data_IF_170521907872
#
_entry.id   IF_170521907872
#
_cell.length_a   1.000
_cell.length_b   1.000
_cell.length_c   1.000
_cell.angle_alpha   90.00
_cell.angle_beta   90.00
_cell.angle_gamma   90.00
#
_symmetry.space_group_name_H-M   'P 1'
#
loop_
_entity.id
_entity.type
_entity.pdbx_description
1 polymer ?
#
# COMPACT_ATOMS: atom_id res chain seq x y z
N UNK A 1 6.32 22.41 11.44
CA UNK A 1 6.51 20.91 11.21
C UNK A 1 6.55 20.33 9.54
N UNK A 2 7.23 19.83 9.34
CA UNK A 2 7.38 19.24 7.30
C UNK A 2 6.42 18.56 7.37
N UNK A 3 5.28 18.96 6.65
CA UNK A 3 4.12 18.45 6.47
C UNK A 3 4.69 16.98 5.63
N UNK A 4 4.64 15.74 6.02
CA UNK A 4 4.80 14.38 5.35
C UNK A 4 3.96 14.90 4.09
N UNK A 5 5.39 14.87 3.05
CA UNK A 5 4.40 15.36 1.33
C UNK A 5 4.20 13.59 0.57
N UNK A 6 3.83 13.90 0.30
CA UNK A 6 3.27 12.85 -0.89
C UNK A 6 4.36 11.65 -1.30
N UNK A 7 4.54 10.67 -1.63
CA UNK A 7 5.29 9.67 -1.90
C UNK A 7 4.67 8.92 -3.36
N UNK A 8 5.28 8.69 -4.12
CA UNK A 8 5.16 7.95 -5.45
C UNK A 8 5.95 6.95 -5.32
N UNK A 9 5.28 5.56 -5.00
CA UNK A 9 6.06 3.87 -5.54
C UNK A 9 5.68 2.99 -6.63
N UNK A 10 6.35 1.95 -6.39
CA UNK A 10 6.36 0.57 -6.77
C UNK A 10 5.48 -0.41 -5.71
N UNK A 11 4.56 -1.09 -6.65
CA UNK A 11 3.91 -2.29 -5.78
C UNK A 11 3.42 -3.18 -6.71
N UNK A 12 3.90 -4.47 -6.56
CA UNK A 12 5.13 -4.81 -5.37
C UNK A 12 6.57 -4.60 -5.46
N UNK A 13 7.00 -3.80 -4.28
CA UNK A 13 8.07 -3.15 -4.28
C UNK A 13 9.96 -4.37 -4.81
N UNK A 14 8.88 -5.33 -4.87
CA UNK A 14 10.28 -6.52 -5.00
C UNK A 14 9.51 -7.85 -5.45
N UNK A 15 10.41 -8.83 -6.27
CA UNK A 15 9.69 -10.08 -6.36
C UNK A 15 10.79 -10.96 -6.58
N UNK A 16 10.46 -12.18 -7.52
CA UNK A 16 11.64 -13.06 -8.38
C UNK A 16 10.44 -14.38 -8.90
N UNK A 17 11.03 -13.79 -10.26
CA UNK A 17 9.85 -14.45 -11.12
C UNK A 17 11.26 -15.12 -12.04
N UNK A 18 10.76 -15.87 -13.24
CA UNK A 18 11.13 -16.46 -13.88
C UNK A 18 12.03 -15.75 -15.54
N UNK A 19 13.19 -16.15 -15.90
CA UNK A 19 13.02 -15.61 -16.92
C UNK A 19 12.11 -15.69 -18.14
N UNK A 20 11.57 -14.64 -19.35
CA UNK A 20 10.31 -14.91 -19.86
C UNK A 20 8.90 -15.34 -19.32
N UNK A 21 8.66 -14.74 -17.74
CA UNK A 21 7.72 -14.82 -17.54
C UNK A 21 7.06 -13.65 -17.28
N UNK A 22 6.20 -12.96 -17.31
CA UNK A 22 5.43 -12.09 -17.13
C UNK A 22 4.78 -11.52 -16.00
N UNK A 23 4.93 -10.20 -15.11
CA UNK A 23 4.36 -10.04 -14.11
C UNK A 23 4.12 -8.52 -14.07
N UNK A 24 3.30 -8.38 -13.07
CA UNK A 24 2.57 -7.06 -12.84
C UNK A 24 3.47 -6.41 -11.62
N UNK A 25 3.40 -4.63 -12.00
CA UNK A 25 4.02 -3.52 -11.37
C UNK A 25 2.70 -2.53 -11.46
N UNK A 26 2.27 -2.30 -10.08
CA UNK A 26 1.43 -1.24 -10.32
C UNK A 26 2.08 0.17 -9.82
N UNK A 27 2.24 1.37 -10.39
CA UNK A 27 2.75 2.50 -10.03
C UNK A 27 1.22 3.34 -9.31
N UNK A 28 1.86 3.67 -7.73
CA UNK A 28 1.08 4.00 -6.46
C UNK A 28 1.04 5.35 -6.35
N UNK A 29 0.75 5.90 -5.83
CA UNK A 29 0.45 7.47 -4.57
C UNK A 29 0.41 7.04 -3.75
N UNK A 30 0.72 7.36 -2.63
CA UNK A 30 0.61 7.88 -1.11
C UNK A 30 0.80 9.77 -0.85
N UNK A 31 -0.55 9.90 -0.77
CA UNK A 31 -0.91 11.37 -0.76
C UNK A 31 -0.20 11.72 0.58
N UNK A 32 -0.19 11.03 1.53
CA UNK A 32 0.14 11.50 2.95
C UNK A 32 -1.09 12.57 3.87
N UNK A 33 -2.36 12.26 3.51
CA UNK A 33 -3.28 12.66 4.08
C UNK A 33 -3.53 14.29 3.25
N UNK A 34 -3.02 14.27 2.16
CA UNK A 34 -3.29 15.73 1.48
C UNK A 34 -3.99 15.57 0.24
N UNK A 35 -4.66 16.49 0.27
CA UNK A 35 -5.78 16.50 -0.83
C UNK A 35 -4.70 16.63 -2.57
N UNK A 36 -4.79 15.37 -3.16
CA UNK A 36 -3.62 15.90 -4.61
C UNK A 36 -5.24 15.23 -5.64
N UNK A 37 -3.97 15.93 -6.86
CA UNK A 37 -5.04 15.94 -8.01
C UNK A 37 -4.66 15.53 -9.55
N UNK A 38 -3.49 15.56 -9.42
CA UNK A 38 -2.71 15.34 -10.64
C UNK A 38 -1.37 14.69 -10.03
N UNK A 39 -0.63 13.71 -11.63
CA UNK A 39 0.94 13.85 -10.84
C UNK A 39 1.21 13.42 -11.71
N UNK A 40 2.49 13.22 -12.16
CA UNK A 40 3.81 13.39 -14.12
C UNK A 40 4.44 11.93 -13.05
N UNK A 41 5.44 11.33 -14.00
CA UNK A 41 6.49 10.74 -13.48
C UNK A 41 7.55 10.02 -14.71
N UNK A 42 8.45 9.94 -14.75
CA UNK A 42 9.22 8.94 -15.59
C UNK A 42 10.00 8.12 -14.68
N UNK A 43 9.57 6.68 -15.07
CA UNK A 43 10.39 5.51 -14.87
C UNK A 43 11.71 5.12 -15.64
N UNK A 44 12.53 4.72 -14.74
CA UNK A 44 13.96 3.50 -15.45
C UNK A 44 13.78 2.48 -15.68
N UNK A 45 14.17 1.60 -16.04
CA UNK A 45 14.77 0.24 -15.90
C UNK A 45 15.97 -0.22 -17.20
N UNK A 46 16.28 -1.41 -16.92
CA UNK A 46 17.80 -1.66 -17.58
C UNK A 46 16.86 -2.51 -18.54
N UNK A 47 16.91 -2.32 -20.34
CA UNK A 47 16.46 -2.84 -21.39
C UNK A 47 17.17 -3.92 -21.74
N UNK A 48 17.92 -4.32 -21.48
CA UNK A 48 19.10 -5.23 -21.48
C UNK A 48 18.73 -6.51 -20.25
N UNK A 49 18.23 -6.46 -19.34
CA UNK A 49 17.76 -7.36 -18.35
C UNK A 49 16.10 -7.70 -18.15
N UNK A 50 15.13 -6.55 -18.85
CA UNK A 50 13.67 -7.00 -18.44
C UNK A 50 13.08 -6.07 -19.90
N UNK A 51 11.93 -6.10 -20.41
CA UNK A 51 11.27 -5.25 -21.30
C UNK A 51 9.59 -5.29 -20.73
N UNK A 52 9.47 -4.20 -20.77
CA UNK A 52 7.60 -3.81 -20.69
C UNK A 52 6.85 -4.75 -21.80
N UNK A 53 6.32 -5.44 -21.23
CA UNK A 53 5.03 -6.09 -22.10
C UNK A 53 4.31 -5.18 -22.73
N UNK A 54 3.11 -4.45 -21.45
CA UNK A 54 2.08 -3.93 -21.28
C UNK A 54 1.66 -2.41 -20.68
N UNK A 55 1.35 -1.60 -20.75
CA UNK A 55 0.86 -0.93 -19.58
C UNK A 55 -0.62 -0.33 -19.49
N UNK A 56 -1.24 -0.38 -18.59
CA UNK A 56 -2.68 0.03 -18.49
C UNK A 56 -3.67 0.49 -17.54
N UNK A 57 -3.98 1.42 -17.84
CA UNK A 57 -4.79 2.30 -16.97
C UNK A 57 -5.93 1.78 -16.20
N UNK A 58 -6.20 0.78 -16.40
CA UNK A 58 -7.18 0.33 -15.56
C UNK A 58 -7.04 -0.03 -14.24
N UNK A 59 -8.43 0.48 -13.15
CA UNK A 59 -8.25 0.08 -11.99
C UNK A 59 -7.34 1.97 -11.64
N UNK A 60 -7.35 2.99 -12.16
CA UNK A 60 -6.39 3.90 -12.46
C UNK A 60 -7.60 4.85 -11.25
N UNK A 61 -6.96 5.56 -10.34
CA UNK A 61 -8.13 6.98 -9.58
C UNK A 61 -8.20 8.01 -10.69
N UNK A 62 -6.98 7.83 -11.40
CA UNK A 62 -6.58 9.35 -12.29
C UNK A 62 -8.10 8.92 -13.62
N UNK A 63 -8.92 10.15 -13.61
CA UNK A 63 -10.02 10.68 -14.78
C UNK A 63 -9.02 11.08 -15.94
N UNK A 64 -8.31 11.72 -16.07
CA UNK A 64 -7.97 12.35 -17.17
C UNK A 64 -6.38 12.28 -17.38
N UNK A 65 -5.87 12.13 -18.60
CA UNK A 65 -4.76 12.01 -18.64
C UNK A 65 -4.14 12.94 -19.69
N UNK A 66 -2.84 13.84 -19.39
CA UNK A 66 -2.55 14.74 -20.48
C UNK A 66 -1.30 13.95 -20.97
N UNK A 67 -0.90 12.94 -20.60
CA UNK A 67 -0.08 12.03 -21.09
C UNK A 67 0.04 10.48 -20.65
N UNK A 68 -0.97 10.21 -21.72
CA UNK A 68 -0.78 8.22 -21.58
C UNK A 68 0.17 7.78 -20.97
N UNK A 69 -0.02 6.54 -20.43
CA UNK A 69 1.18 5.76 -19.83
C UNK A 69 2.17 5.02 -21.01
N UNK A 70 3.30 5.56 -21.49
CA UNK A 70 3.58 4.92 -22.53
C UNK A 70 5.20 4.69 -21.87
N UNK A 71 6.01 3.72 -23.17
CA UNK A 71 6.84 2.88 -22.81
C UNK A 71 7.94 2.84 -24.02
N UNK A 72 9.06 2.69 -23.75
CA UNK A 72 10.46 2.24 -24.71
C UNK A 72 11.02 1.14 -24.18
N UNK A 73 11.32 0.25 -24.92
CA UNK A 73 11.98 -1.17 -24.34
C UNK A 73 13.35 -0.92 -25.04
N UNK A 74 13.76 0.66 -25.88
CA UNK A 74 15.19 0.92 -26.22
C UNK A 74 15.73 1.59 -25.05
N UNK A 75 15.13 2.22 -25.00
CA UNK A 75 15.78 3.55 -23.71
C UNK A 75 15.58 3.04 -22.56
N UNK A 76 14.89 1.95 -22.06
CA UNK A 76 14.20 1.79 -21.21
C UNK A 76 13.49 2.53 -20.27
N UNK A 77 12.34 3.99 -20.86
CA UNK A 77 11.95 4.87 -19.57
C UNK A 77 10.17 4.05 -19.87
N UNK A 78 9.55 4.54 -18.97
CA UNK A 78 8.01 4.66 -18.80
C UNK A 78 7.58 5.93 -18.75
N UNK A 79 7.20 6.84 -19.05
CA UNK A 79 6.30 8.42 -18.83
C UNK A 79 4.96 8.19 -18.40
N UNK A 80 4.35 9.03 -18.03
CA UNK A 80 3.11 9.33 -18.05
C UNK A 80 2.69 10.41 -17.07
N UNK A 81 1.58 11.17 -17.59
CA UNK A 81 0.73 12.57 -16.53
C UNK A 81 -0.78 12.21 -17.07
N UNK A 82 -1.18 12.66 -15.40
CA UNK A 82 -2.51 12.77 -15.54
C UNK A 82 -2.84 13.31 -14.44
N UNK A 83 -4.75 13.16 -13.67
CA UNK A 83 -5.24 13.69 -12.83
C UNK A 83 -6.20 12.99 -12.72
N UNK A 84 -7.25 13.67 -11.69
CA UNK A 84 -8.82 13.06 -11.54
C UNK A 84 -9.10 14.74 -10.68
N UNK A 85 -10.72 14.75 -11.32
CA UNK A 85 -11.33 15.88 -11.05
C UNK A 85 -11.72 15.92 -9.38
N UNK A 86 -12.03 15.45 -9.22
CA UNK A 86 -12.35 15.15 -7.25
C UNK A 86 -10.80 14.76 -6.99
N UNK A 87 -10.24 15.65 -5.64
CA UNK A 87 -9.29 15.08 -5.32
C UNK A 87 -9.63 14.17 -4.36
N UNK A 88 -8.23 13.53 -4.70
CA UNK A 88 -7.68 12.37 -4.21
C UNK A 88 -6.44 12.48 -2.53
N UNK A 89 -7.24 11.94 -1.41
CA UNK A 89 -6.50 11.17 0.05
C UNK A 89 -6.74 10.40 0.38
N UNK A 90 -5.38 9.72 0.36
CA UNK A 90 -5.29 8.20 0.80
C UNK A 90 -3.82 7.20 0.17
N UNK A 91 -3.56 6.57 1.19
CA UNK A 91 -2.12 5.75 0.97
C UNK A 91 -1.81 4.55 -0.10
N UNK A 92 -2.98 4.70 -0.85
CA UNK A 92 -2.52 3.36 -1.96
C UNK A 92 -3.37 3.76 -3.35
N UNK A 93 -3.49 5.06 -4.08
CA UNK A 93 -4.18 5.56 -4.99
C UNK A 93 -3.44 4.65 -6.29
N UNK A 94 -3.94 3.61 -7.26
CA UNK A 94 -3.36 2.88 -8.34
C UNK A 94 -3.19 4.44 -8.95
N UNK A 95 -2.13 4.28 -9.74
CA UNK A 95 -2.14 5.38 -10.91
C UNK A 95 -2.29 4.46 -12.29
N UNK A 96 -1.18 3.50 -12.26
CA UNK A 96 -1.55 2.76 -13.50
C UNK A 96 -0.91 1.54 -13.49
N UNK A 97 -1.03 0.16 -14.04
CA UNK A 97 -0.16 -1.11 -14.04
C UNK A 97 0.30 -1.25 -15.13
N UNK A 98 1.73 -1.92 -15.16
CA UNK A 98 2.86 -2.48 -15.66
C UNK A 98 3.01 -3.97 -16.17
N UNK A 99 2.36 -4.19 -17.24
CA UNK A 99 3.68 -5.80 -17.43
C UNK A 99 5.08 -5.66 -17.61
N UNK A 100 5.48 -6.16 -16.88
CA UNK A 100 7.13 -6.69 -17.46
C UNK A 100 7.23 -8.32 -17.73
N UNK A 101 8.49 -8.03 -18.38
CA UNK A 101 9.26 -9.58 -18.44
C UNK A 101 10.92 -9.40 -18.59
N UNK A 102 11.44 -10.47 -17.43
CA UNK A 102 12.81 -10.84 -17.39
C UNK A 102 13.13 -11.36 -18.41
N UNK A 103 13.77 -11.11 -19.00
CA UNK A 103 14.67 -11.57 -20.60
C UNK A 103 16.42 -11.97 -20.10
N UNK A 104 16.81 -12.12 -18.72
CA UNK A 104 18.37 -12.51 -18.68
C UNK A 104 18.13 -12.96 -16.74
N UNK A 105 18.51 -13.71 -16.73
CA UNK A 105 19.06 -14.43 -14.60
C UNK A 105 19.64 -13.14 -14.41
N UNK A 106 19.03 -12.49 -13.73
CA UNK A 106 19.60 -11.08 -13.17
C UNK A 106 18.73 -10.24 -11.95
N UNK A 107 19.41 -9.38 -11.03
CA UNK A 107 18.52 -8.69 -10.43
C UNK A 107 18.10 -7.07 -11.02
N UNK A 108 16.85 -6.78 -11.13
CA UNK A 108 17.20 -5.50 -12.45
C UNK A 108 16.48 -4.90 -10.83
N UNK A 109 16.33 -3.42 -11.46
CA UNK A 109 16.14 -2.10 -10.49
C UNK A 109 14.96 -1.77 -11.66
N UNK A 110 13.92 -1.03 -10.84
CA UNK A 110 12.86 -0.22 -11.49
C UNK A 110 12.97 1.22 -10.32
N UNK A 111 13.52 2.35 -11.13
CA UNK A 111 13.27 3.83 -10.49
C UNK A 111 13.13 4.96 -11.01
N UNK A 112 12.33 5.64 -10.39
CA UNK A 112 11.76 6.96 -10.85
C UNK A 112 13.12 8.02 -11.06
N UNK A 113 13.39 8.21 -12.25
CA UNK A 113 14.02 9.30 -12.62
C UNK A 113 13.66 10.90 -12.34
N UNK A 114 12.48 10.96 -12.46
CA UNK A 114 11.80 12.42 -11.95
C UNK A 114 9.93 11.90 -11.97
N UNK A 115 9.76 13.05 -11.18
CA UNK A 115 8.17 12.79 -11.05
C UNK A 115 7.81 14.11 -10.00
N UNK A 116 6.19 14.48 -9.95
CA UNK A 116 5.46 15.54 -9.24
C UNK A 116 4.22 14.99 -8.76
N UNK A 117 3.94 15.32 -8.01
CA UNK A 117 2.50 15.08 -7.03
C UNK A 117 1.93 16.63 -6.79
N UNK A 118 1.24 16.60 -7.84
CA UNK A 118 0.46 18.43 -7.26
C UNK A 118 -0.71 18.31 -5.78
N UNK A 119 -1.11 19.27 -5.49
CA UNK A 119 -1.81 19.38 -4.52
C UNK A 119 -3.46 20.13 -5.18
N UNK A 120 -4.38 19.29 -4.37
CA UNK A 120 -5.54 20.05 -5.62
C UNK A 120 -5.94 21.20 -4.90
N UNK A 121 -5.05 22.46 -4.54
CA UNK A 121 -5.29 23.52 -3.82
C UNK A 121 -5.54 24.95 -5.09
N UNK A 122 -5.19 24.33 -6.63
CA UNK A 122 -5.60 24.96 -7.45
C UNK A 122 -4.18 25.68 -7.95
N UNK A 123 -2.97 25.98 -7.01
CA UNK A 123 -1.97 26.89 -7.28
C UNK A 123 -0.71 25.68 -8.12
N UNK A 124 -1.07 24.41 -7.95
CA UNK A 124 -0.35 23.64 -8.47
C UNK A 124 0.81 23.26 -7.80
N UNK A 125 0.83 23.18 -6.67
CA UNK A 125 2.51 23.09 -5.64
C UNK A 125 2.60 21.61 -5.72
N UNK A 126 3.76 21.62 -5.67
CA UNK A 126 4.51 19.85 -5.96
C UNK A 126 4.93 19.55 -4.53
N UNK A 127 3.71 18.25 -4.17
CA UNK A 127 3.91 17.93 -2.82
C UNK A 127 4.59 16.87 -2.44
N UNK A 128 5.04 16.25 -3.96
CA UNK A 128 5.76 14.92 -3.53
C UNK A 128 6.94 15.16 -2.87
N UNK A 129 7.45 14.36 -1.85
CA UNK A 129 8.59 13.80 -1.06
C UNK A 129 9.36 13.00 -1.04
N UNK A 130 8.66 12.12 -1.59
CA UNK A 130 9.92 10.30 -1.46
C UNK A 130 9.12 9.91 -3.32
N UNK A 131 10.11 9.10 -3.98
CA UNK A 131 9.92 8.00 -4.91
C UNK A 131 10.77 6.69 -4.77
N UNK A 132 10.12 5.65 -4.71
CA UNK A 132 10.49 4.38 -4.10
C UNK A 132 9.71 3.65 -5.47
N UNK A 133 11.02 3.04 -5.89
CA UNK A 133 11.41 2.03 -6.83
C UNK A 133 11.57 0.66 -6.31
N UNK A 134 11.29 -0.56 -7.30
CA UNK A 134 11.61 -1.70 -6.94
C UNK A 134 12.67 -2.55 -7.42
N UNK A 135 12.83 -3.46 -7.12
CA UNK A 135 14.33 -4.61 -7.06
C UNK A 135 13.64 -6.03 -7.45
N UNK A 136 13.73 -6.57 -8.74
CA UNK A 136 13.26 -7.52 -9.08
C UNK A 136 14.34 -8.72 -9.54
N UNK A 137 14.05 -10.25 -8.93
CA UNK A 137 15.16 -10.98 -9.35
C UNK A 137 14.70 -12.01 -10.50
N UNK A 138 15.11 -12.17 -11.30
CA UNK A 138 15.43 -13.24 -12.63
C UNK A 138 15.91 -14.32 -12.68
N UNK A 139 15.15 -15.66 -12.28
CA UNK A 139 15.87 -16.77 -12.27
C UNK A 139 15.97 -17.51 -13.75
N UNK A 140 16.70 -18.04 -14.02
CA UNK A 140 16.89 -18.62 -15.09
C UNK A 140 15.93 -19.86 -14.75
N UNK A 141 15.27 -19.81 -16.40
CA UNK A 141 13.98 -21.03 -16.75
C UNK A 141 14.72 -21.94 -16.56
N UNK A 142 14.63 -23.09 -15.97
CA UNK A 142 15.41 -24.21 -16.18
C UNK A 142 14.99 -24.56 -17.33
N UNK A 143 16.31 -25.11 -17.91
CA UNK A 143 16.35 -25.23 -19.30
C UNK A 143 15.86 -27.32 -19.19
N UNK A 144 15.03 -27.92 -20.09
CA UNK A 144 14.88 -29.48 -20.44
C UNK A 144 16.08 -29.70 -19.84
N UNK A 145 16.55 -30.96 -19.72
CA UNK A 145 18.14 -31.87 -19.44
C UNK A 145 18.01 -32.39 -20.71
N UNK A 146 19.41 -31.43 -21.58
CA UNK A 146 19.52 -31.67 -22.94
C UNK A 146 20.02 -33.49 -22.56
N UNK A 147 19.14 -34.09 -23.38
CA UNK A 147 19.52 -35.46 -23.66
C UNK A 147 20.68 -35.29 -24.93
N UNK A 148 22.29 -35.39 -23.85
CA UNK A 148 23.05 -36.16 -24.85
C UNK A 148 23.02 -36.99 -26.09
N UNK A 149 22.90 -36.24 -27.08
CA UNK A 149 23.03 -37.50 -28.44
C UNK A 149 24.02 -38.12 -28.56
N UNK A 150 24.02 -39.28 -28.35
CA UNK A 150 25.46 -40.03 -28.75
C UNK A 150 26.49 -39.61 -29.56
N UNK A 151 27.42 -40.18 -29.90
CA UNK A 151 28.70 -39.08 -30.95
C UNK A 151 28.26 -40.28 -32.01
N UNK A 152 27.66 -39.51 -33.28
CA UNK A 152 27.60 -40.47 -34.59
C UNK A 152 28.95 -40.39 -35.20
N UNK A 153 29.14 -41.98 -34.98
CA UNK A 153 30.24 -42.49 -36.01
C UNK A 153 30.31 -42.00 -37.84
N UNK A 154 30.53 -41.72 -38.74
CA UNK A 154 30.70 -40.94 -40.15
C UNK A 154 29.95 -42.01 -41.32
N UNK A 155 29.39 -41.30 -42.17
CA UNK A 155 28.65 -41.75 -43.25
C UNK A 155 29.01 -43.17 -44.04
N UNK A 156 28.55 -44.11 -44.02
CA UNK A 156 28.44 -44.90 -45.20
C UNK A 156 27.57 -44.58 -46.02
N UNK A 157 27.75 -44.11 -47.44
CA UNK A 157 26.90 -43.66 -48.68
C UNK A 157 26.32 -44.86 -48.79
N UNK A 158 25.01 -44.95 -49.36
CA UNK A 158 23.93 -45.62 -49.93
C UNK A 158 22.23 -45.04 -50.37
N UNK A 159 22.74 -44.76 -51.53
CA UNK A 159 21.79 -45.22 -52.38
C UNK A 159 20.29 -44.43 -51.99
N UNK A 160 19.39 -43.89 -52.75
CA UNK A 160 17.85 -42.97 -52.65
C UNK A 160 17.23 -44.29 -53.57
N UNK A 161 16.32 -44.32 -52.70
CA UNK A 161 14.55 -44.74 -52.39
C UNK A 161 13.73 -44.05 -51.80
N UNK A 162 13.22 -43.33 -53.08
CA UNK A 162 11.87 -42.26 -51.71
C UNK A 162 10.84 -43.50 -51.59
N UNK A 163 10.96 -43.94 -50.48
CA UNK A 163 9.22 -44.65 -49.81
C UNK A 163 8.95 -43.16 -48.97
N UNK A 164 8.02 -42.66 -49.26
CA UNK A 164 7.40 -41.76 -48.25
C UNK A 164 7.24 -42.58 -46.32
N UNK A 165 8.30 -42.57 -45.49
CA UNK A 165 8.14 -43.02 -44.27
C UNK A 165 7.30 -42.29 -43.62
N UNK A 166 5.95 -42.40 -43.45
CA UNK A 166 5.17 -42.03 -42.54
C UNK A 166 5.69 -42.05 -41.22
N UNK A 167 6.37 -40.88 -40.60
CA UNK A 167 7.10 -40.49 -39.53
C UNK A 167 6.60 -40.91 -38.19
N UNK A 168 7.03 -41.37 -37.85
CA UNK A 168 6.44 -42.63 -36.37
C UNK A 168 6.83 -41.32 -35.09
N UNK A 169 4.94 -40.74 -35.10
CA UNK A 169 5.38 -39.71 -33.72
C UNK A 169 3.88 -40.37 -33.10
N UNK A 170 4.73 -40.04 -31.86
CA UNK A 170 4.33 -40.45 -30.37
C UNK A 170 3.74 -39.15 -30.16
N UNK A 171 2.58 -39.48 -29.31
CA UNK A 171 1.86 -38.11 -28.68
C UNK A 171 2.77 -36.79 -28.73
N UNK A 172 2.38 -35.62 -28.92
CA UNK A 172 2.99 -34.59 -28.24
C UNK A 172 2.70 -34.15 -26.10
N UNK A 173 2.98 -33.67 -25.92
CA UNK A 173 2.89 -33.37 -24.39
C UNK A 173 1.38 -32.90 -24.39
N UNK A 174 -0.21 -33.32 -23.35
CA UNK A 174 -0.83 -32.96 -22.98
C UNK A 174 -1.15 -31.32 -23.01
N UNK A 175 -2.37 -31.01 -23.23
CA UNK A 175 -2.16 -29.40 -23.17
C UNK A 175 -3.26 -29.50 -21.80
N UNK A 176 -2.53 -29.31 -20.52
CA UNK A 176 -3.73 -29.36 -18.94
C UNK A 176 -3.81 -27.86 -18.85
N UNK A 177 -4.94 -27.67 -18.36
CA UNK A 177 -5.48 -26.15 -17.69
C UNK A 177 -6.03 -26.36 -16.35
N UNK A 178 -6.74 -25.89 -15.72
CA UNK A 178 -7.07 -25.94 -14.26
C UNK A 178 -8.29 -24.77 -14.50
N UNK A 179 -9.29 -25.18 -14.36
CA UNK A 179 -10.37 -23.72 -14.24
C UNK A 179 -10.61 -23.23 -12.83
N UNK A 180 -10.39 -24.45 -11.50
CA UNK A 180 -9.99 -24.02 -10.13
C UNK A 180 -8.76 -23.22 -9.60
N UNK A 181 -7.80 -23.52 -10.68
CA UNK A 181 -6.38 -23.08 -10.29
C UNK A 181 -6.08 -22.79 -11.57
N UNK A 182 -6.47 -21.35 -12.13
CA UNK A 182 -6.05 -21.14 -13.78
C UNK A 182 -4.56 -20.94 -13.99
N UNK A 183 -3.55 -19.84 -12.83
CA UNK A 183 -2.63 -19.44 -13.16
C UNK A 183 -1.96 -20.62 -11.95
N UNK A 184 -0.80 -21.00 -12.95
CA UNK A 184 0.22 -22.22 -11.82
C UNK A 184 1.28 -21.40 -10.85
N UNK A 185 1.03 -20.40 -11.33
CA UNK A 185 2.34 -19.42 -10.56
C UNK A 185 1.66 -18.83 -9.10
N UNK A 186 0.33 -18.70 -8.77
CA UNK A 186 -0.01 -17.99 -8.07
C UNK A 186 -0.97 -19.16 -6.81
N UNK A 187 -0.74 -18.87 -6.05
CA UNK A 187 -1.14 -19.29 -4.30
C UNK A 187 -2.69 -19.13 -4.39
N UNK A 188 -3.31 -20.19 -4.42
CA UNK A 188 -5.09 -20.23 -4.36
C UNK A 188 -5.39 -21.02 -3.14
N UNK A 189 -6.40 -20.24 -2.72
CA UNK A 189 -6.89 -20.89 -1.18
C UNK A 189 -7.70 -21.69 -1.31
N UNK A 190 -8.70 -22.11 -2.85
CA UNK A 190 -9.17 -23.63 -2.63
C UNK A 190 -8.17 -24.67 -2.55
N UNK A 191 -8.48 -25.78 -1.55
CA UNK A 191 -7.87 -27.08 -1.61
C UNK A 191 -8.24 -28.20 -2.77
N UNK A 192 -9.87 -27.58 -3.43
CA UNK A 192 -10.12 -28.46 -4.47
C UNK A 192 -9.90 -28.03 -5.94
N UNK A 193 -9.25 -29.27 -5.97
CA UNK A 193 -8.65 -28.82 -7.54
C UNK A 193 -9.44 -29.77 -8.97
N UNK A 194 -9.34 -28.80 -9.95
CA UNK A 194 -10.30 -29.87 -11.38
C UNK A 194 -9.10 -29.15 -12.18
N UNK A 195 -9.03 -30.33 -13.27
CA UNK A 195 -7.75 -30.49 -14.39
C UNK A 195 -8.49 -30.94 -15.09
N UNK A 196 -8.15 -29.68 -16.80
CA UNK A 196 -8.89 -30.15 -17.95
C UNK A 196 -7.69 -30.49 -18.90
N UNK A 197 -8.32 -31.01 -19.96
CA UNK A 197 -7.17 -31.67 -21.02
C UNK A 197 -7.90 -31.53 -21.66
N UNK A 198 -7.22 -31.67 -23.75
CA UNK A 198 -8.09 -31.96 -24.78
C UNK A 198 -7.54 -33.56 -25.11
N UNK A 199 -8.51 -34.02 -26.12
CA UNK A 199 -7.93 -35.38 -26.05
C UNK A 199 -7.26 -35.95 -27.65
N UNK A 200 -7.28 -36.22 -28.26
CA UNK A 200 -6.28 -36.49 -29.68
C UNK A 200 -7.31 -37.54 -30.37
N UNK A 201 -7.48 -37.77 -31.08
CA UNK A 201 -8.29 -39.02 -31.70
C UNK A 201 -7.52 -40.65 -31.92
N UNK A 202 -5.95 -40.30 -32.17
CA UNK A 202 -5.07 -41.05 -32.18
C UNK A 202 -4.65 -41.91 -30.34
N UNK A 203 -5.17 -41.02 -29.25
CA UNK A 203 -4.39 -41.48 -28.63
C UNK A 203 -5.61 -43.11 -27.77
N UNK A 204 -4.79 -43.70 -27.30
CA UNK A 204 -5.24 -44.85 -26.80
C UNK A 204 -5.29 -45.56 -25.56
N UNK A 205 -4.32 -44.66 -24.83
CA UNK A 205 -4.23 -44.75 -23.79
C UNK A 205 -3.83 -43.46 -22.59
N UNK A 206 -4.10 -43.46 -21.38
CA UNK A 206 -3.70 -41.99 -20.93
C UNK A 206 -3.27 -42.49 -19.27
N UNK A 207 -2.28 -42.11 -18.86
CA UNK A 207 -1.90 -42.35 -17.09
C UNK A 207 -1.54 -40.71 -16.68
N UNK A 208 -1.63 -40.74 -15.17
CA UNK A 208 -1.78 -39.49 -14.98
C UNK A 208 -1.19 -39.68 -13.68
N UNK A 209 -0.50 -38.86 -12.58
CA UNK A 209 0.14 -38.92 -11.28
C UNK A 209 -0.21 -37.74 -10.87
N UNK A 210 -0.60 -37.37 -9.44
CA UNK A 210 -0.53 -36.14 -8.94
C UNK A 210 -0.10 -36.25 -7.29
N UNK A 211 1.38 -34.99 -7.49
CA UNK A 211 2.37 -35.25 -5.85
C UNK A 211 3.02 -33.74 -6.05
N UNK A 212 3.87 -33.89 -4.64
CA UNK A 212 4.28 -32.69 -5.10
C UNK A 212 6.17 -32.77 -5.75
N UNK A 213 6.82 -33.99 -6.67
CA UNK A 213 7.33 -33.86 -7.22
C UNK A 213 7.06 -33.06 -8.36
N UNK A 214 8.26 -31.88 -9.29
CA UNK A 214 8.22 -31.22 -10.39
C UNK A 214 8.35 -31.58 -11.93
N UNK A 215 9.16 -33.29 -11.49
CA UNK A 215 9.37 -34.14 -12.91
C UNK A 215 8.68 -35.30 -12.10
N UNK A 216 7.35 -36.06 -12.46
CA UNK A 216 7.49 -37.25 -12.44
C UNK A 216 6.80 -38.18 -13.72
N UNK A 217 7.23 -39.36 -13.88
CA UNK A 217 6.61 -40.27 -14.59
C UNK A 217 5.49 -40.74 -14.07
N UNK A 218 3.86 -40.60 -14.75
CA UNK A 218 2.65 -40.90 -14.53
C UNK A 218 2.86 -42.28 -14.36
N UNK A 219 2.10 -42.87 -13.49
CA UNK A 219 1.93 -44.24 -13.20
C UNK A 219 0.29 -45.04 -12.90
N UNK A 220 -0.44 -43.70 -12.98
CA UNK A 220 -2.01 -44.23 -12.54
C UNK A 220 -2.55 -44.12 -14.08
N UNK A 221 -3.31 -45.20 -14.02
CA UNK A 221 -3.83 -45.72 -15.88
C UNK A 221 -5.37 -44.63 -15.80
N UNK A 222 -5.77 -43.95 -16.47
CA UNK A 222 -7.11 -43.69 -16.55
C UNK A 222 -7.58 -44.00 -18.27
N UNK A 223 -9.31 -44.46 -17.89
CA UNK A 223 -9.65 -44.22 -19.21
C UNK A 223 -8.86 -43.88 -20.27
N UNK A 224 -9.31 -43.99 -21.80
CA UNK A 224 -8.50 -43.63 -22.85
C UNK A 224 -10.09 -42.47 -23.19
N UNK A 225 -11.05 -42.38 -23.07
CA UNK A 225 -12.02 -41.71 -22.87
C UNK A 225 -12.04 -39.92 -21.67
N UNK A 226 -10.75 -39.94 -20.62
CA UNK A 226 -11.04 -38.77 -19.61
C UNK A 226 -10.56 -38.14 -20.06
N UNK A 227 -10.97 -36.49 -19.62
CA UNK A 227 -10.93 -35.48 -20.33
C UNK A 227 -10.98 -34.63 -18.72
N UNK A 228 -10.84 -35.24 -17.74
CA UNK A 228 -11.21 -34.38 -16.54
C UNK A 228 -10.47 -35.10 -15.38
N UNK A 229 -9.93 -34.59 -14.16
CA UNK A 229 -9.72 -35.05 -13.00
C UNK A 229 -10.06 -33.68 -12.07
N UNK A 230 -10.44 -34.43 -10.99
CA UNK A 230 -10.85 -33.82 -9.29
C UNK A 230 -9.93 -34.50 -8.34
N UNK A 231 -9.09 -33.61 -7.93
CA UNK A 231 -8.49 -33.57 -6.38
C UNK A 231 -9.20 -32.81 -5.46
N UNK A 232 -10.18 -33.79 -4.50
CA UNK A 232 -10.42 -33.08 -3.58
C UNK A 232 -10.08 -32.60 -1.83
N UNK A 233 -9.94 -31.61 -1.38
CA UNK A 233 -9.31 -31.45 -0.24
C UNK A 233 -7.72 -31.75 -0.25
N UNK A 234 -6.94 -31.52 -1.22
CA UNK A 234 -5.75 -31.05 -0.99
C UNK A 234 -5.30 -30.32 0.09
N UNK A 235 -4.16 -30.82 0.35
CA UNK A 235 -3.32 -30.23 1.54
C UNK A 235 -2.54 -28.91 0.79
N UNK A 236 -2.16 -27.95 1.98
CA UNK A 236 -1.60 -26.72 1.55
C UNK A 236 -0.13 -27.11 0.91
N UNK A 237 0.77 -26.37 0.22
CA UNK A 237 2.03 -26.33 -0.36
C UNK A 237 1.92 -26.51 -2.10
N UNK A 238 2.66 -27.00 -2.70
CA UNK A 238 2.72 -27.21 -4.02
C UNK A 238 2.86 -28.56 -4.95
N UNK A 239 2.31 -28.56 -5.42
CA UNK A 239 1.48 -29.79 -6.10
C UNK A 239 1.62 -29.58 -7.80
N UNK A 240 2.02 -30.87 -8.31
CA UNK A 240 1.99 -30.92 -9.88
C UNK A 240 1.29 -31.86 -10.65
N UNK A 241 0.44 -32.02 -11.24
CA UNK A 241 -0.75 -32.91 -12.41
C UNK A 241 0.34 -32.79 -13.31
N UNK A 242 0.54 -34.41 -13.45
CA UNK A 242 1.79 -34.41 -14.68
C UNK A 242 0.66 -35.87 -15.41
N UNK A 243 1.07 -35.52 -16.71
CA UNK A 243 -0.05 -36.37 -17.31
C UNK A 243 0.68 -36.20 -18.68
N UNK A 244 0.31 -38.09 -19.54
CA UNK A 244 1.29 -38.46 -20.35
C UNK A 244 -0.11 -39.38 -21.17
N UNK A 245 -0.04 -39.14 -22.54
CA UNK A 245 -0.97 -40.08 -23.83
C UNK A 245 0.13 -41.13 -24.12
N UNK A 246 -0.66 -42.10 -24.94
CA UNK A 246 -0.19 -43.21 -25.95
C UNK A 246 -0.90 -43.52 -26.72
N UNK A 247 -0.08 -43.51 -27.58
CA UNK A 247 -0.92 -43.67 -29.39
C UNK A 247 -0.25 -44.98 -29.49
N UNK A 248 -0.98 -45.69 -30.73
CA UNK A 248 -0.17 -46.76 -31.71
C UNK A 248 1.23 -46.98 -31.82
N UNK A 249 1.63 -45.88 -31.68
CA UNK A 249 3.15 -45.63 -31.62
C UNK A 249 4.59 -45.52 -29.82
N UNK A 250 3.17 -45.27 -29.21
CA UNK A 250 4.18 -45.45 -27.95
C UNK A 250 3.29 -44.31 -26.87
N UNK A 251 4.18 -44.28 -26.06
CA UNK A 251 3.69 -43.38 -24.97
C UNK A 251 4.69 -41.82 -25.22
N UNK A 252 4.19 -40.46 -25.22
CA UNK A 252 4.53 -39.79 -25.61
C UNK A 252 4.95 -38.33 -24.73
N UNK A 253 5.28 -37.39 -24.76
CA UNK A 253 5.75 -36.70 -24.04
C UNK A 253 5.39 -36.41 -22.82
N UNK A 254 5.29 -36.11 -21.60
CA UNK A 254 4.67 -35.61 -20.02
C UNK A 254 4.45 -34.00 -19.90
N UNK A 255 3.44 -34.07 -19.95
CA UNK A 255 2.69 -32.60 -19.03
C UNK A 255 2.70 -32.59 -17.92
N UNK A 256 3.31 -30.96 -17.08
CA UNK A 256 3.14 -30.98 -15.70
C UNK A 256 2.88 -29.91 -15.56
N UNK A 257 1.67 -29.53 -14.59
CA UNK A 257 1.11 -28.70 -14.45
C UNK A 257 1.14 -28.14 -12.71
N UNK A 258 1.76 -27.44 -12.65
CA UNK A 258 1.87 -26.79 -11.15
C UNK A 258 0.37 -26.17 -10.31
N UNK A 259 0.37 -26.38 -9.35
CA UNK A 259 -1.03 -25.55 -8.72
C UNK A 259 -0.10 -24.98 -7.10
N UNK A 260 -0.46 -24.11 -6.62
CA UNK A 260 -0.13 -23.65 -5.04
C UNK A 260 -1.23 -23.66 -4.64
N UNK A 261 -1.32 -24.04 -3.14
CA UNK A 261 -2.28 -23.82 -2.79
C UNK A 261 -2.44 -23.37 -1.12
N UNK A 262 -2.91 -22.61 -0.26
CA UNK A 262 -3.00 -22.41 0.55
C UNK A 262 -4.14 -21.96 1.49
N UNK A 263 -4.63 -22.56 1.69
CA UNK A 263 -6.29 -22.28 2.38
C UNK A 263 -6.06 -22.43 3.88
N UNK A 264 -4.50 -21.83 4.93
CA UNK A 264 -4.55 -21.67 6.11
C UNK A 264 -4.57 -20.11 6.03
N UNK A 265 -5.03 -19.22 7.25
CA UNK A 265 -4.94 -18.35 7.26
C UNK A 265 -3.40 -17.62 8.16
N UNK A 266 -2.60 -16.49 8.00
CA UNK A 266 -0.91 -16.34 8.93
C UNK A 266 -1.79 -16.69 10.34
N UNK A 267 -0.27 -16.81 10.85
CA UNK A 267 -0.43 -17.22 12.14
C UNK A 267 -1.36 -15.82 13.43
N UNK A 268 -1.54 -15.91 14.31
CA UNK A 268 -1.97 -15.21 15.39
C UNK A 268 -0.44 -14.51 15.36
N UNK A 269 -0.99 -13.15 15.61
CA UNK A 269 0.19 -11.99 16.24
C UNK A 269 -0.18 -11.24 17.15
N UNK A 270 0.56 -10.41 17.77
CA UNK A 270 0.40 -9.07 18.83
C UNK A 270 0.91 -7.53 17.98
N UNK A 271 -0.08 -6.96 18.73
CA UNK A 271 0.35 -5.62 17.99
C UNK A 271 1.25 -4.60 19.96
N UNK A 272 2.61 -4.85 19.63
CA UNK A 272 3.50 -3.61 20.53
C UNK A 272 2.94 -2.25 20.19
N UNK A 273 2.74 -1.86 21.24
CA UNK A 273 2.94 -0.20 21.28
C UNK A 273 4.25 -0.08 21.55
N UNK A 274 5.19 1.33 20.99
CA UNK A 274 5.90 1.99 21.24
C UNK A 274 5.33 3.67 21.88
N UNK A 275 5.42 3.83 22.77
CA UNK A 275 5.15 5.22 22.94
C UNK A 275 6.43 5.67 22.91
N UNK A 276 6.59 6.90 22.13
CA UNK A 276 8.08 7.92 22.48
C UNK A 276 7.90 8.01 23.73
N UNK A 277 9.05 8.72 24.84
CA UNK A 277 9.34 9.33 25.95
C UNK A 277 8.37 10.34 26.72
N UNK A 278 7.34 10.67 25.99
CA UNK A 278 6.32 11.75 25.86
C UNK A 278 5.24 10.55 25.53
N UNK A 279 4.54 10.67 27.21
CA UNK A 279 3.11 9.99 27.17
C UNK A 279 2.10 10.53 26.34
N UNK A 280 2.13 12.14 26.24
CA UNK A 280 1.19 13.11 25.15
C UNK A 280 1.46 13.02 24.04
N UNK A 281 2.41 12.15 23.11
CA UNK A 281 2.93 12.60 22.00
C UNK A 281 1.54 11.49 21.13
N UNK A 282 0.67 12.16 20.23
CA UNK A 282 -0.41 11.99 19.75
C UNK A 282 0.01 10.92 18.22
N UNK A 283 1.27 10.76 18.23
CA UNK A 283 1.51 9.62 17.05
C UNK A 283 2.02 8.94 17.96
N UNK A 284 1.24 7.35 18.26
CA UNK A 284 1.76 6.48 18.45
C UNK A 284 2.87 5.30 17.31
N UNK A 285 3.56 4.70 17.96
CA UNK A 285 4.28 3.71 17.18
C UNK A 285 4.00 2.22 17.26
N UNK A 286 3.45 1.79 15.76
CA UNK A 286 3.13 0.68 16.36
C UNK A 286 3.56 -0.58 15.64
N UNK A 287 4.34 -2.00 16.20
CA UNK A 287 5.48 -2.59 15.96
C UNK A 287 4.44 -3.89 15.90
N UNK A 288 4.19 -4.95 14.80
CA UNK A 288 3.78 -5.75 14.74
C UNK A 288 4.36 -6.92 13.79
N UNK A 289 4.35 -8.17 13.49
CA UNK A 289 4.66 -9.20 12.56
C UNK A 289 4.06 -10.09 12.64
N UNK A 290 3.50 -10.61 11.62
CA UNK A 290 2.74 -12.15 10.99
C UNK A 290 3.48 -13.06 10.81
N UNK A 291 3.20 -14.11 10.65
CA UNK A 291 3.82 -15.22 9.77
C UNK A 291 2.85 -16.18 9.26
N UNK A 292 3.23 -16.27 7.98
CA UNK A 292 2.53 -17.74 7.12
C UNK A 292 3.32 -18.55 6.80
N UNK A 293 3.39 -19.94 6.63
CA UNK A 293 4.02 -21.54 6.23
C UNK A 293 4.11 -21.04 5.10
N UNK A 294 3.35 -20.94 4.14
CA UNK A 294 3.01 -21.36 2.89
C UNK A 294 3.05 -19.91 1.81
N UNK A 295 2.36 -19.24 1.61
CA UNK A 295 1.82 -18.16 0.58
C UNK A 295 2.69 -16.69 1.11
N UNK A 296 3.34 -16.74 2.27
CA UNK A 296 3.51 -15.93 3.62
C UNK A 296 2.83 -14.44 3.18
N UNK A 297 3.23 -13.71 4.08
CA UNK A 297 2.41 -12.34 4.45
C UNK A 297 2.64 -11.26 2.74
N UNK A 298 1.54 -11.14 1.98
CA UNK A 298 1.19 -10.37 1.28
C UNK A 298 1.59 -8.55 1.72
N UNK A 299 0.23 -8.47 2.60
CA UNK A 299 0.28 -7.12 2.93
C UNK A 299 -0.44 -6.85 4.51
N UNK A 300 -0.25 -5.72 4.91
CA UNK A 300 -1.22 -5.13 6.18
C UNK A 300 -1.87 -4.16 6.16
N UNK A 301 -3.69 -4.52 6.40
CA UNK A 301 -4.87 -3.09 6.21
C UNK A 301 -4.73 -3.06 7.68
N UNK A 302 -3.92 -1.89 8.22
CA UNK A 302 -3.72 -1.06 9.74
C UNK A 302 -5.20 -0.09 9.82
N UNK A 303 -6.05 -0.16 10.59
CA UNK A 303 -7.14 0.75 10.76
C UNK A 303 -6.95 1.24 12.38
N UNK A 304 -7.29 2.46 12.20
CA UNK A 304 -7.47 3.37 13.68
C UNK A 304 -8.62 3.38 13.85
N UNK A 305 -9.31 3.39 15.10
CA UNK A 305 -10.53 3.81 15.30
C UNK A 305 -11.14 3.73 14.04
N UNK A 306 -12.52 4.56 13.50
CA UNK A 306 -13.35 5.01 12.58
C UNK A 306 -12.24 5.30 11.21
N UNK A 307 -10.95 6.12 11.05
CA UNK A 307 -10.47 6.39 10.18
C UNK A 307 -10.10 5.53 8.91
N UNK A 308 -9.88 5.87 7.69
CA UNK A 308 -10.08 4.88 6.50
C UNK A 308 -8.49 3.87 7.09
N UNK A 309 -9.04 2.00 6.20
CA UNK A 309 -8.16 1.27 6.59
C UNK A 309 -6.58 2.12 5.29
N UNK A 310 -5.37 1.52 5.94
CA UNK A 310 -3.99 2.31 5.44
C UNK A 310 -3.37 0.59 5.15
N UNK A 311 -3.42 0.12 3.87
CA UNK A 311 -2.57 -1.10 3.29
C UNK A 311 -1.18 -0.73 3.03
N UNK A 312 -0.23 -1.91 3.69
CA UNK A 312 1.31 -1.78 3.98
C UNK A 312 1.92 -2.93 3.51
N UNK A 313 2.89 -2.85 2.81
CA UNK A 313 3.60 -4.69 2.93
C UNK A 313 4.35 -4.61 3.81
N UNK A 314 4.56 -5.66 4.03
CA UNK A 314 5.63 -6.11 4.72
C UNK A 314 7.36 -5.78 5.08
N UNK A 315 7.63 -5.41 3.74
CA UNK A 315 9.27 -5.02 3.67
C UNK A 315 8.75 -3.29 4.08
N UNK A 316 8.13 -2.72 3.90
CA UNK A 316 7.28 -1.48 4.52
C UNK A 316 7.51 -1.25 6.58
N UNK A 317 6.29 -2.42 6.47
CA UNK A 317 6.47 -2.11 8.45
C UNK A 317 7.81 -2.89 9.01
N UNK A 318 8.55 -3.47 8.14
CA UNK A 318 9.95 -4.73 8.62
C UNK A 318 11.36 -3.19 8.60
N UNK A 319 11.13 -2.54 7.40
CA UNK A 319 11.91 -1.03 7.70
C UNK A 319 11.30 0.06 8.35
N UNK A 320 10.41 -0.02 8.73
CA UNK A 320 10.02 1.65 9.61
C UNK A 320 8.64 1.04 10.33
N UNK A 321 8.69 0.61 11.72
CA UNK A 321 7.20 0.40 12.21
C UNK A 321 6.17 1.46 11.90
N UNK A 322 4.86 1.24 11.67
CA UNK A 322 3.77 1.80 11.62
C UNK A 322 3.45 2.78 12.60
N UNK A 323 3.81 4.55 12.23
CA UNK A 323 3.50 5.61 12.87
C UNK A 323 1.95 6.01 12.44
N UNK A 324 1.41 6.57 13.32
CA UNK A 324 -0.09 7.20 13.11
C UNK A 324 -0.11 8.52 12.74
N UNK A 325 -0.82 9.06 11.98
CA UNK A 325 -0.81 10.34 12.08
C UNK A 325 -1.43 10.60 13.44
N UNK A 326 -1.48 11.76 13.76
CA UNK A 326 -1.81 12.69 15.18
C UNK A 326 -3.89 12.37 15.34
N UNK A 327 -2.95 11.70 16.32
CA UNK A 327 -4.74 11.13 17.21
C UNK A 327 -5.08 12.16 18.26
N UNK A 328 -6.53 12.29 18.68
CA UNK A 328 -6.73 13.35 19.40
C UNK A 328 -6.69 12.54 21.30
N UNK A 329 -6.53 13.81 22.28
CA UNK A 329 -6.30 12.60 23.76
C UNK A 329 -7.84 11.95 23.96
N UNK A 330 -7.62 10.96 24.34
CA UNK A 330 -8.63 9.84 24.91
C UNK A 330 -8.48 8.62 24.53
N UNK A 331 -9.24 7.64 23.85
CA UNK A 331 -9.42 5.83 24.02
C UNK A 331 -9.45 5.89 22.82
N UNK A 332 -8.58 4.97 22.29
CA UNK A 332 -8.22 4.62 21.06
C UNK A 332 -8.36 2.64 20.74
N UNK A 333 -8.58 2.24 18.95
CA UNK A 333 -8.79 0.90 19.32
C UNK A 333 -7.47 0.72 17.82
N UNK A 334 -6.38 0.06 17.65
CA UNK A 334 -5.93 0.01 16.61
C UNK A 334 -6.16 -1.47 15.88
N UNK A 335 -6.75 -1.92 14.67
CA UNK A 335 -6.94 -3.22 14.09
C UNK A 335 -5.98 -3.63 12.91
N UNK A 336 -5.39 -4.54 13.42
CA UNK A 336 -4.49 -4.83 12.25
C UNK A 336 -4.55 -5.74 11.61
N UNK A 337 -5.04 -6.59 10.45
CA UNK A 337 -5.44 -7.60 9.36
C UNK A 337 -4.64 -7.97 8.63
N UNK A 338 -3.50 -8.97 8.66
CA UNK A 338 -2.71 -9.47 7.91
C UNK A 338 -3.08 -10.53 6.97
N UNK A 339 -3.16 -10.19 5.83
CA UNK A 339 -3.20 -10.82 4.49
C UNK A 339 -1.96 -11.25 3.49
N UNK A 340 -1.74 -13.20 3.54
CA UNK A 340 -0.96 -13.55 2.78
C UNK A 340 -1.36 -13.82 1.26
N UNK A 341 -0.39 -14.13 0.62
CA UNK A 341 -0.51 -14.35 -0.41
C UNK A 341 -1.58 -15.29 -1.37
N UNK A 342 -2.37 -15.74 -0.71
CA UNK A 342 -3.66 -16.91 -1.41
C UNK A 342 -4.82 -15.90 -0.83
N UNK A 343 -4.56 -14.30 -0.03
CA UNK A 343 -5.56 -13.82 0.38
C UNK A 343 -6.52 -14.25 1.61
N UNK A 344 -6.34 -15.59 2.32
CA UNK A 344 -6.41 -15.51 3.92
C UNK A 344 -6.19 -14.40 4.42
N UNK A 345 -6.50 -14.71 5.95
CA UNK A 345 -6.34 -13.30 6.59
C UNK A 345 -6.39 -13.59 8.60
N UNK A 346 -5.81 -13.34 9.27
CA UNK A 346 -5.68 -12.85 10.10
C UNK A 346 -5.88 -11.49 11.00
N UNK A 347 -6.71 -11.52 12.08
CA UNK A 347 -6.70 -10.05 12.04
C UNK A 347 -5.96 -9.80 14.24
N UNK A 348 -5.92 -8.35 14.31
CA UNK A 348 -4.71 -8.39 15.72
C UNK A 348 -5.47 -7.22 16.18
N UNK A 349 -5.77 -6.95 17.64
CA UNK A 349 -6.14 -5.50 17.94
C UNK A 349 -5.51 -5.38 18.85
N UNK A 350 -5.77 -4.01 19.56
CA UNK A 350 -4.93 -3.09 20.83
C UNK A 350 -5.64 -2.05 20.66
N UNK A 351 -6.02 -2.06 22.70
CA UNK A 351 -6.88 -0.95 22.61
C UNK A 351 -5.41 -0.12 23.36
N UNK A 352 -5.40 1.62 23.45
CA UNK A 352 -4.58 2.23 23.59
C UNK A 352 -5.33 3.80 24.28
N UNK A 353 -4.46 4.56 25.26
CA UNK A 353 -4.80 6.09 24.93
C UNK A 353 -3.55 7.19 25.16
N UNK A 354 -4.36 7.99 24.60
CA UNK A 354 -3.49 9.43 24.58
C UNK A 354 -3.89 10.33 25.47
N UNK A 355 -3.04 10.63 26.42
CA UNK A 355 -3.52 11.00 27.34
C UNK A 355 -3.27 12.56 27.57
N UNK A 356 -4.32 13.33 27.68
CA UNK A 356 -4.35 14.84 27.89
C UNK A 356 -3.05 15.26 28.22
N UNK A 357 -2.56 16.44 27.32
CA UNK A 357 -2.12 17.41 28.15
C UNK A 357 -3.00 18.47 29.45
N UNK A 358 -2.06 18.87 30.73
CA UNK A 358 -2.41 19.43 31.10
C UNK A 358 -3.14 21.20 31.01
N UNK A 359 -4.42 21.01 31.42
CA UNK A 359 -4.84 22.68 30.68
C UNK A 359 -4.07 24.06 31.31
N UNK A 360 -3.99 24.65 30.33
CA UNK A 360 -3.04 26.04 30.68
C UNK A 360 -3.91 26.81 32.56
N UNK A 361 -2.86 26.97 33.11
CA UNK A 361 -3.52 27.93 33.87
C UNK A 361 -3.67 29.61 34.17
N UNK A 362 -4.88 30.20 34.22
CA UNK A 362 -4.91 31.42 33.56
C UNK A 362 -4.79 32.27 35.31
N UNK A 363 -4.23 33.16 35.31
CA UNK A 363 -3.44 33.97 36.39
C UNK A 363 -4.05 34.99 36.06
N UNK A 364 -4.38 35.74 35.15
CA UNK A 364 -4.76 37.35 35.00
C UNK A 364 -5.68 37.21 33.59
N UNK A 365 -6.93 38.12 33.80
CA UNK A 365 -8.35 38.31 32.82
C UNK A 365 -8.34 39.60 32.76
N UNK A 366 -8.39 40.07 31.69
CA UNK A 366 -8.69 41.41 31.19
C UNK A 366 -10.01 41.83 32.22
N UNK A 367 -9.34 43.34 33.38
CA UNK A 367 -9.95 43.65 34.37
C UNK A 367 -10.65 45.16 33.32
N UNK A 368 -12.00 45.49 33.55
CA UNK A 368 -12.32 46.61 33.18
C UNK A 368 -12.19 47.25 31.80
N UNK A 369 -11.96 46.16 30.78
CA UNK A 369 -12.16 46.09 29.35
C UNK A 369 -12.83 47.27 28.96
N UNK A 370 -12.70 47.77 28.00
CA UNK A 370 -13.75 48.81 27.08
C UNK A 370 -13.15 48.34 25.72
N UNK A 371 -13.78 49.37 24.93
CA UNK A 371 -14.08 48.86 23.83
C UNK A 371 -12.73 49.09 22.61
N UNK A 372 -11.93 50.21 23.10
CA UNK A 372 -10.71 50.92 23.03
C UNK A 372 -9.26 50.46 23.61
N UNK A 373 -9.54 49.16 24.62
CA UNK A 373 -8.56 48.75 24.98
C UNK A 373 -7.83 46.99 24.52
N UNK A 374 -6.72 47.30 24.95
CA UNK A 374 -5.93 46.04 24.40
C UNK A 374 -6.54 44.77 25.80
N UNK A 375 -6.96 43.72 25.25
CA UNK A 375 -7.01 42.67 26.00
C UNK A 375 -5.99 41.91 26.07
N UNK A 376 -5.94 41.46 27.40
CA UNK A 376 -4.26 40.45 27.51
C UNK A 376 -4.36 39.56 28.92
N UNK A 377 -4.01 38.50 28.16
CA UNK A 377 -4.40 37.81 29.44
C UNK A 377 -2.87 36.69 29.41
N UNK A 378 -2.81 36.35 30.59
CA UNK A 378 -1.40 35.68 31.17
C UNK A 378 -1.93 34.31 31.89
N UNK A 379 -1.37 33.48 32.06
CA UNK A 379 -1.01 32.19 32.95
C UNK A 379 0.30 31.94 32.90
N UNK A 380 0.08 30.45 33.41
CA UNK A 380 1.38 29.59 33.68
C UNK A 380 1.18 28.07 33.11
N UNK A 381 1.38 26.99 32.83
CA UNK A 381 1.71 25.64 32.15
C UNK A 381 2.60 24.90 33.05
N UNK A 382 2.64 23.99 33.13
CA UNK A 382 3.71 23.00 33.75
C UNK A 382 4.33 22.61 32.42
N UNK A 383 4.24 22.97 30.80
CA UNK A 383 5.14 22.53 29.73
C UNK A 383 5.58 24.05 29.14
N UNK A 384 7.20 24.19 29.31
CA UNK A 384 7.95 24.89 29.14
C UNK A 384 7.92 24.95 27.30
N UNK A 385 7.88 26.19 26.95
CA UNK A 385 7.89 26.11 25.01
C UNK A 385 6.91 25.57 24.36
N UNK A 386 5.83 24.93 25.39
CA UNK A 386 4.58 24.76 24.73
C UNK A 386 3.57 25.81 23.85
N UNK A 387 3.05 25.44 23.14
CA UNK A 387 1.55 26.29 22.08
C UNK A 387 0.61 26.81 23.08
N UNK A 388 -0.02 28.25 23.50
CA UNK A 388 -0.94 28.55 24.33
C UNK A 388 -2.14 28.82 22.89
N UNK A 389 -3.04 28.59 22.83
CA UNK A 389 -4.19 28.91 21.79
C UNK A 389 -4.96 29.29 22.43
N UNK A 390 -5.32 30.58 22.45
CA UNK A 390 -6.64 31.61 22.76
C UNK A 390 -7.32 32.09 21.66
N UNK A 391 -9.27 31.50 21.87
CA UNK A 391 -9.53 31.71 21.34
C UNK A 391 -11.25 33.03 22.06
N UNK A 392 -11.28 33.74 21.60
CA UNK A 392 -12.42 34.28 21.92
C UNK A 392 -13.83 34.40 21.45
N UNK A 393 -14.67 34.10 21.90
CA UNK A 393 -16.20 33.68 21.37
C UNK A 393 -17.04 34.36 22.02
N UNK A 394 -18.55 34.17 21.39
CA UNK A 394 -19.70 34.90 21.54
C UNK A 394 -20.79 33.91 21.46
N UNK A 395 -21.54 33.50 22.19
CA UNK A 395 -22.76 32.58 22.24
C UNK A 395 -22.24 31.30 21.48
N UNK A 396 -21.25 30.57 22.04
CA UNK A 396 -20.55 29.60 21.26
C UNK A 396 -19.73 29.50 20.01
N UNK A 397 -19.86 30.93 19.25
CA UNK A 397 -19.42 31.04 17.86
C UNK A 397 -17.67 32.13 18.02
N UNK A 398 -16.85 31.67 17.65
CA UNK A 398 -15.66 31.52 17.71
C UNK A 398 -14.86 33.07 16.58
N UNK A 399 -14.97 34.29 17.88
CA UNK A 399 -14.60 35.38 16.74
C UNK A 399 -13.42 35.69 15.83
N UNK A 400 -12.01 35.44 16.89
CA UNK A 400 -10.86 35.47 16.86
C UNK A 400 -9.99 34.29 17.93
N UNK A 401 -8.91 33.91 17.13
CA UNK A 401 -8.11 33.25 18.16
C UNK A 401 -6.45 33.81 17.98
N UNK A 402 -5.77 33.61 18.69
CA UNK A 402 -4.18 34.25 18.72
C UNK A 402 -3.65 33.08 19.55
N UNK A 403 -2.29 33.02 18.91
CA UNK A 403 -1.27 31.88 19.82
C UNK A 403 0.04 32.93 20.42
N UNK A 404 0.38 31.77 21.30
CA UNK A 404 1.96 32.73 21.91
C UNK A 404 2.70 30.88 22.64
N UNK A 405 3.83 31.05 22.73
CA UNK A 405 4.44 30.03 23.49
C UNK A 405 4.81 30.61 25.34
N UNK A 406 4.68 29.35 25.70
CA UNK A 406 5.21 29.74 27.08
C UNK A 406 7.03 29.63 27.17
N UNK A 407 6.71 30.38 28.13
CA UNK A 407 8.71 30.43 27.93
C UNK A 407 9.14 29.72 29.38
N UNK A 408 10.26 29.44 29.39
CA UNK A 408 11.12 28.36 29.94
C UNK A 408 11.03 28.11 31.58
N UNK A 409 10.03 28.67 31.85
CA UNK A 409 9.41 28.75 33.63
C UNK A 409 7.90 28.20 33.40
N UNK A 410 7.54 28.18 32.12
CA UNK A 410 5.75 27.65 31.66
C UNK A 410 5.12 29.09 31.89
N UNK A 411 5.67 30.02 31.84
CA UNK A 411 4.92 31.54 31.90
C UNK A 411 4.58 31.97 30.52
N UNK A 412 2.72 32.04 29.93
CA UNK A 412 2.53 32.95 28.88
C UNK A 412 1.85 34.03 29.14
N UNK A 413 1.82 34.75 27.52
CA UNK A 413 0.95 36.12 27.91
C UNK A 413 0.35 35.79 26.23
N UNK A 414 -0.83 36.28 26.44
CA UNK A 414 -1.90 35.93 24.58
C UNK A 414 -2.56 37.36 24.76
N UNK A 415 -2.02 38.71 23.89
CA UNK A 415 -2.88 39.68 23.84
C UNK A 415 -4.11 39.80 22.43
N UNK A 416 -4.98 40.16 22.77
CA UNK A 416 -5.60 41.18 21.60
C UNK A 416 -5.84 42.49 21.43
N UNK A 417 -4.98 43.57 20.51
CA UNK A 417 -5.37 44.39 20.19
C UNK A 417 -6.40 44.76 19.36
N UNK A 418 -5.80 45.56 18.33
CA UNK A 418 -6.98 46.46 16.95
C UNK A 418 -7.69 45.52 16.24
N UNK A 419 -7.08 44.44 16.30
CA UNK A 419 -7.41 43.01 15.45
C UNK A 419 -9.04 42.43 15.66
N UNK A 420 -9.50 42.68 16.68
CA UNK A 420 -11.08 42.82 16.79
C UNK A 420 -11.47 44.30 17.11
N UNK A 421 -12.43 44.26 16.79
CA UNK A 421 -13.80 45.73 17.49
C UNK A 421 -14.99 44.80 18.44
N UNK A 422 -14.35 44.71 19.64
CA UNK A 422 -15.57 43.92 20.78
C UNK A 422 -16.73 45.12 20.81
N UNK A 423 -17.53 45.17 21.04
CA UNK A 423 -18.36 45.32 21.36
C UNK A 423 -19.15 45.81 22.54
N UNK A 424 -19.69 46.34 23.63
CA UNK A 424 -20.23 45.85 25.02
C UNK A 424 -20.69 44.80 25.11
N UNK A 425 -20.65 43.88 26.09
CA UNK A 425 -21.47 42.47 26.01
C UNK A 425 -20.26 41.71 27.17
N UNK A 426 -20.88 40.26 27.29
CA UNK A 426 -20.48 39.08 27.52
C UNK A 426 -19.47 38.56 27.01
N UNK A 427 -18.21 38.28 26.65
CA UNK A 427 -17.72 37.08 25.85
C UNK A 427 -16.57 36.22 26.73
N UNK A 428 -16.19 34.92 25.98
CA UNK A 428 -16.00 34.11 26.75
C UNK A 428 -14.45 33.82 25.71
N UNK A 429 -13.09 33.37 27.05
CA UNK A 429 -11.96 33.12 26.09
C UNK A 429 -11.95 31.10 26.65
N UNK A 430 -11.21 31.04 25.45
CA UNK A 430 -10.93 29.44 25.19
C UNK A 430 -9.39 29.22 25.18
N UNK A 431 -8.87 28.58 26.28
CA UNK A 431 -7.41 28.85 26.04
C UNK A 431 -7.42 26.69 25.83
N UNK A 432 -6.52 26.61 24.89
CA UNK A 432 -5.91 25.33 25.01
C UNK A 432 -4.37 25.42 24.69
N UNK A 433 -3.83 23.88 25.68
CA UNK A 433 -2.19 23.96 24.99
C UNK A 433 -1.59 22.71 24.09
N UNK A 434 -0.40 22.79 24.06
CA UNK A 434 -0.66 21.85 22.92
C UNK A 434 1.46 22.21 22.33
N UNK A 435 1.81 20.96 22.43
CA UNK A 435 3.32 20.55 22.32
C UNK A 435 3.81 20.10 20.53
N UNK A 436 5.13 20.53 20.36
CA UNK A 436 5.60 20.18 19.19
C UNK A 436 5.10 19.54 17.98
N UNK A 437 5.09 17.90 19.04
CA UNK A 437 4.66 16.84 18.76
C UNK A 437 2.81 16.82 18.10
N UNK A 438 2.40 17.63 18.47
CA UNK A 438 0.80 17.47 18.43
C UNK A 438 -0.13 17.34 19.45
N UNK A 439 0.58 16.83 20.19
CA UNK A 439 0.13 16.88 21.75
C UNK A 439 -1.02 18.02 22.53
N UNK A 440 -2.04 17.74 22.59
CA UNK A 440 -2.67 19.08 23.63
C UNK A 440 -3.75 18.86 24.36
N UNK A 441 -4.09 19.30 25.20
CA UNK A 441 -5.33 19.48 26.36
C UNK A 441 -6.54 19.42 25.83
N UNK A 442 -7.13 18.33 26.51
CA UNK A 442 -8.73 18.38 26.55
C UNK A 442 -9.65 19.59 26.65
N UNK A 443 -10.80 19.60 26.42
CA UNK A 443 -11.72 20.62 26.78
C UNK A 443 -10.86 21.16 28.27
N UNK A 444 -10.74 22.64 28.06
CA UNK A 444 -10.36 23.67 29.64
C UNK A 444 -11.48 24.22 29.87
N UNK A 445 -11.31 25.23 31.16
CA UNK A 445 -12.44 25.88 31.72
C UNK A 445 -12.41 27.10 30.54
N UNK A 446 -13.09 27.85 30.40
CA UNK A 446 -14.39 28.71 29.63
C UNK A 446 -13.93 30.18 30.73
N UNK A 447 -13.32 31.11 30.27
CA UNK A 447 -13.28 32.45 31.43
C UNK A 447 -14.22 33.31 30.38
N UNK A 448 -15.21 33.87 31.10
CA UNK A 448 -15.55 34.82 31.60
C UNK A 448 -15.45 36.28 31.52
N UNK A 449 -15.10 37.00 30.18
CA UNK A 449 -14.77 38.43 31.04
C UNK A 449 -15.94 39.35 29.63
N UNK A 450 -16.54 41.16 30.86
CA UNK A 450 -16.95 42.24 30.19
C UNK A 450 -16.12 43.09 29.42
N UNK A 451 -16.94 43.70 28.00
CA UNK A 451 -16.36 44.24 27.40
C UNK A 451 -17.44 45.79 27.77
N UNK A 452 -17.04 47.21 28.02
CA UNK A 452 -17.63 47.95 28.41
C UNK A 452 -17.68 49.10 27.44
N UNK A 453 -18.60 49.66 27.52
CA UNK A 453 -18.73 51.25 26.66
C UNK A 453 -18.28 52.03 27.34
N UNK A 454 -16.73 53.07 26.44
CA UNK A 454 -16.06 53.91 26.47
C UNK A 454 -16.51 54.99 27.18
N UNK A 455 -15.64 55.55 28.26
CA UNK A 455 -16.63 56.99 28.81
C UNK A 455 -16.58 58.06 27.66
N UNK A 456 -15.71 58.09 26.79
CA UNK A 456 -16.84 58.73 25.35
C UNK A 456 -18.14 59.04 24.99
N UNK A 457 -18.50 57.24 24.72
CA UNK A 457 -19.81 56.86 24.26
C UNK A 457 -20.62 57.36 24.82
N UNK A 458 -20.80 57.12 26.21
CA UNK A 458 -21.31 57.60 27.37
C UNK A 458 -21.88 59.02 27.30
N UNK A 459 -21.03 59.58 26.96
CA UNK A 459 -20.99 61.33 26.78
C UNK A 459 -22.00 61.68 25.53
N UNK A 460 -21.80 60.99 24.66
CA UNK A 460 -22.50 61.02 23.36
C UNK A 460 -23.78 61.11 23.41
N UNK A 461 -24.27 59.72 24.21
CA UNK A 461 -25.85 59.39 24.39
C UNK A 461 -26.46 60.01 25.88
N UNK A 462 -25.66 61.13 26.52
CA UNK A 462 -26.29 62.25 26.90
C UNK A 462 -26.71 63.52 26.26
N UNK A 463 -26.05 63.94 24.95
CA UNK A 463 -26.30 65.06 24.43
C UNK A 463 -27.00 65.18 23.11
N UNK A 464 -27.46 63.68 23.06
CA UNK A 464 -28.73 63.31 22.00
C UNK A 464 -30.14 63.22 23.01
#
# INVERSE_FOLDING_TARGET
KAIAGAASYLFPPSGTYRVSENFTVYVKIDSAGQDINAAEGTLVFNPGEMEVVSASKTGSFFTLWTADPSFSNNTGKIEFGGGTQKAYAGSGGTVFAIVFRGKIASTAQINFSSGSVLAADGMGNNVLSGMHGGSYSFIAKIAPPKIETPTETPPVAQNQNAETQAEIKTPAAPRISSPSHPDPEKWHKSRDIVFLWDLPKDITAIRGSFNNESIFMPQTAYTAETIKKTFPNCGDGVWYFHLQFKNKYGWGSIAHYRVMIDGSPPAPFEIDLSNHEQPEDPTPVFHFKAQDDHSGIFAYEIKIDNRPAILRSPAIIEASPHQSDPLSPGDHLVVVKAIDGAGNSTLSMAEFAIPAMNCPVITQVPQNADESKKLVFRGNSSYPKAGISAAIEKNGQKLISKSALTDENGDWIVSFGNDIALKEGIYQAVFKIYNEHGGQSAGCALVNFEIKKTAAAKIGEWLL
#
